data_IF_410940588699
#
_entry.id   IF_410940588699
#
_cell.length_a   1.000
_cell.length_b   1.000
_cell.length_c   1.000
_cell.angle_alpha   90.00
_cell.angle_beta   90.00
_cell.angle_gamma   90.00
#
_symmetry.space_group_name_H-M   'P 1'
#
loop_
_entity.id
_entity.type
_entity.pdbx_description
1 polymer ?
#
# COMPACT_ATOMS: atom_id res chain seq x y z
N UNK A 1 -21.52 77.49 31.88
CA UNK A 1 -21.61 75.89 32.09
C UNK A 1 -22.44 75.27 31.35
N UNK A 2 -21.97 74.06 30.10
CA UNK A 2 -22.61 73.19 29.56
C UNK A 2 -21.27 72.27 28.89
N UNK A 3 -21.33 70.82 28.96
CA UNK A 3 -20.02 70.61 28.72
C UNK A 3 -20.68 69.35 27.29
N UNK A 4 -19.18 69.78 26.66
CA UNK A 4 -18.56 69.03 25.56
C UNK A 4 -18.94 67.05 25.38
N UNK A 5 -19.69 66.60 24.35
CA UNK A 5 -18.96 65.30 24.07
C UNK A 5 -19.08 65.16 22.58
N UNK A 6 -17.46 65.24 22.33
CA UNK A 6 -17.14 64.72 21.27
C UNK A 6 -17.03 63.10 20.83
N UNK A 7 -17.90 61.90 20.36
CA UNK A 7 -17.85 60.37 20.41
C UNK A 7 -16.22 60.39 19.66
N UNK A 8 -14.91 60.01 19.47
CA UNK A 8 -14.47 59.79 18.94
C UNK A 8 -14.42 58.16 18.34
N UNK A 9 -13.99 57.89 17.24
CA UNK A 9 -14.29 56.56 17.04
C UNK A 9 -12.94 56.11 16.73
N UNK A 10 -12.54 55.05 17.66
CA UNK A 10 -10.69 53.90 17.15
C UNK A 10 -11.26 52.61 16.04
N UNK A 11 -10.93 53.37 14.99
CA UNK A 11 -11.32 51.87 14.47
C UNK A 11 -9.54 51.24 14.66
N UNK A 12 -9.68 49.52 15.49
CA UNK A 12 -8.83 48.68 15.17
C UNK A 12 -8.26 47.86 14.42
N UNK A 13 -7.35 48.44 13.58
CA UNK A 13 -6.64 47.55 12.78
C UNK A 13 -6.38 46.12 13.16
N UNK A 14 -6.85 44.81 13.30
CA UNK A 14 -6.27 43.45 13.64
C UNK A 14 -5.52 43.24 12.67
N UNK A 15 -4.04 43.45 12.40
CA UNK A 15 -2.71 42.61 11.78
C UNK A 15 -2.76 41.63 12.48
N UNK A 16 -3.36 40.32 11.64
CA UNK A 16 -3.53 38.99 11.66
C UNK A 16 -2.17 38.34 11.08
N UNK A 17 -1.01 38.08 11.97
CA UNK A 17 0.31 38.18 11.63
C UNK A 17 0.09 36.77 11.09
N UNK A 18 0.27 36.03 10.25
CA UNK A 18 0.19 35.20 9.68
C UNK A 18 1.27 34.00 10.06
N UNK A 19 0.87 33.32 11.27
CA UNK A 19 2.23 32.43 11.43
C UNK A 19 1.81 31.56 10.49
N UNK A 20 2.55 30.98 8.97
CA UNK A 20 2.58 29.91 8.46
C UNK A 20 3.51 28.84 9.56
N UNK A 21 2.69 28.13 10.47
CA UNK A 21 3.84 26.81 10.87
C UNK A 21 3.92 26.32 9.43
N UNK A 22 5.17 26.23 8.91
CA UNK A 22 5.62 25.21 8.41
C UNK A 22 5.74 24.12 9.50
N UNK A 23 4.79 22.90 9.14
CA UNK A 23 4.98 21.56 9.35
C UNK A 23 6.40 21.12 9.07
N UNK A 24 6.93 21.05 10.07
CA UNK A 24 8.18 20.85 10.22
C UNK A 24 7.92 19.06 10.13
N UNK A 25 7.36 18.71 9.02
CA UNK A 25 7.23 16.86 9.43
C UNK A 25 8.51 16.39 8.98
N UNK A 26 8.43 15.79 10.60
CA UNK A 26 10.30 15.23 10.64
C UNK A 26 9.97 13.82 9.61
N UNK A 27 11.90 13.98 8.87
CA UNK A 27 11.82 12.38 8.16
C UNK A 27 11.88 11.33 8.62
N UNK A 28 11.24 10.14 7.67
CA UNK A 28 11.12 8.85 8.34
C UNK A 28 11.24 7.87 7.79
N UNK A 29 11.53 6.45 7.91
CA UNK A 29 12.05 5.85 6.77
C UNK A 29 10.79 4.58 7.12
N UNK A 30 10.27 4.13 6.03
CA UNK A 30 9.25 2.60 6.11
C UNK A 30 9.84 1.71 5.63
N UNK A 31 10.19 0.17 6.18
CA UNK A 31 10.51 -0.75 5.27
C UNK A 31 9.24 -1.52 4.41
N UNK A 32 9.38 -2.52 3.40
CA UNK A 32 8.76 -3.18 2.70
C UNK A 32 9.25 -4.80 2.25
N UNK A 33 8.67 -5.36 3.08
CA UNK A 33 9.25 -6.96 2.76
C UNK A 33 8.26 -7.52 1.60
N UNK A 34 9.32 -8.01 0.70
CA UNK A 34 8.73 -8.45 -0.85
C UNK A 34 7.89 -10.00 -0.54
N UNK A 35 6.95 -9.92 -0.81
CA UNK A 35 6.28 -11.30 -0.98
C UNK A 35 7.33 -12.84 -1.59
N UNK A 36 6.67 -13.56 -0.91
CA UNK A 36 8.14 -15.06 -1.13
C UNK A 36 8.08 -15.44 -2.89
N UNK A 37 8.84 -15.49 -3.13
CA UNK A 37 8.67 -16.30 -4.19
C UNK A 37 8.98 -17.96 -4.62
N UNK A 38 9.75 -18.46 -3.38
CA UNK A 38 9.60 -19.94 -3.39
C UNK A 38 9.36 -20.62 -2.38
N UNK A 39 8.52 -21.46 -1.84
CA UNK A 39 8.18 -22.56 -1.27
C UNK A 39 9.31 -22.73 0.08
N UNK A 40 10.61 -23.38 -0.26
CA UNK A 40 11.05 -24.00 0.51
C UNK A 40 11.97 -23.13 1.54
N UNK A 41 12.10 -21.87 1.13
CA UNK A 41 12.71 -20.45 1.70
C UNK A 41 11.44 -19.39 2.20
N UNK A 42 10.60 -19.47 1.75
CA UNK A 42 9.32 -18.25 2.69
C UNK A 42 9.30 -18.19 4.04
N UNK A 43 9.32 -19.24 5.00
CA UNK A 43 9.32 -18.83 6.31
C UNK A 43 10.57 -18.15 6.34
N UNK A 44 11.61 -18.59 6.44
CA UNK A 44 13.12 -18.44 6.53
C UNK A 44 13.57 -17.08 6.25
N UNK A 45 13.32 -16.69 5.35
CA UNK A 45 13.02 -15.52 4.00
C UNK A 45 12.44 -14.26 4.73
N UNK A 46 10.98 -14.87 5.14
CA UNK A 46 10.28 -13.79 6.12
C UNK A 46 10.74 -13.51 7.90
N UNK A 47 11.21 -14.08 8.16
CA UNK A 47 11.58 -14.51 9.46
C UNK A 47 12.83 -13.46 9.66
N UNK A 48 13.88 -13.33 9.10
CA UNK A 48 15.32 -13.02 8.45
C UNK A 48 14.93 -11.05 8.17
N UNK A 49 14.17 -11.33 7.19
CA UNK A 49 13.36 -10.11 7.09
C UNK A 49 12.82 -8.66 7.88
N UNK A 50 11.97 -10.06 8.74
CA UNK A 50 11.59 -9.38 10.12
C UNK A 50 12.55 -8.69 10.55
N UNK A 51 13.74 -10.07 11.06
CA UNK A 51 14.44 -9.53 12.36
C UNK A 51 15.34 -8.12 11.68
N UNK A 52 16.15 -8.48 10.69
CA UNK A 52 16.81 -7.32 9.64
C UNK A 52 16.47 -6.20 9.86
N UNK A 53 14.79 -5.97 9.85
CA UNK A 53 13.50 -4.85 9.76
C UNK A 53 13.80 -4.31 10.87
N UNK A 54 13.61 -5.31 11.92
CA UNK A 54 13.45 -5.01 13.88
C UNK A 54 14.65 -4.50 14.41
N UNK A 55 16.06 -4.42 13.22
CA UNK A 55 17.40 -3.88 14.12
C UNK A 55 17.36 -2.37 12.99
N UNK A 56 16.06 -1.57 11.97
CA UNK A 56 16.40 -0.69 11.65
C UNK A 56 15.34 0.22 12.16
N UNK A 57 15.88 1.91 12.32
CA UNK A 57 15.01 2.39 12.67
C UNK A 57 13.88 2.45 11.68
N UNK A 58 12.92 2.39 11.22
CA UNK A 58 11.65 2.27 10.68
C UNK A 58 10.36 2.94 11.83
N UNK A 59 9.73 3.65 10.83
CA UNK A 59 8.31 4.06 11.61
C UNK A 59 7.63 3.02 11.75
N UNK A 60 7.35 2.00 10.55
CA UNK A 60 6.73 0.94 10.13
C UNK A 60 7.38 -0.02 9.23
N UNK A 61 6.55 -1.17 8.93
CA UNK A 61 7.00 -2.18 8.26
C UNK A 61 5.95 -2.62 7.51
N UNK A 62 5.83 -2.70 5.92
CA UNK A 62 4.85 -3.61 5.36
C UNK A 62 5.37 -5.19 4.55
N UNK A 63 4.37 -6.22 4.97
CA UNK A 63 4.29 -7.67 4.13
C UNK A 63 3.92 -7.54 3.03
N UNK A 64 4.94 -7.81 1.95
CA UNK A 64 3.90 -7.32 0.74
C UNK A 64 3.23 -9.14 0.04
N UNK A 65 2.87 -9.77 1.06
CA UNK A 65 2.62 -11.10 1.10
C UNK A 65 2.64 -12.24 2.21
N UNK A 66 2.49 -13.15 2.33
CA UNK A 66 2.82 -14.03 2.83
C UNK A 66 3.18 -15.83 2.65
N UNK A 67 2.89 -15.85 1.05
CA UNK A 67 3.38 -17.02 1.17
C UNK A 67 3.87 -16.96 -0.10
N UNK A 68 4.30 -18.27 -0.94
CA UNK A 68 4.96 -18.27 -2.44
C UNK A 68 3.39 -19.23 -3.17
N UNK A 69 3.42 -18.64 -4.50
CA UNK A 69 2.34 -19.86 -4.77
C UNK A 69 2.28 -20.85 -5.01
N UNK A 70 3.73 -21.79 -4.85
CA UNK A 70 3.30 -23.23 -4.76
C UNK A 70 2.83 -23.75 -3.24
N UNK A 71 2.85 -22.61 -2.14
CA UNK A 71 2.68 -23.04 -1.13
C UNK A 71 1.29 -23.54 -0.04
N UNK A 72 0.58 -24.19 0.29
CA UNK A 72 -0.47 -25.20 0.25
C UNK A 72 -1.13 -23.92 1.52
N UNK A 73 -2.34 -24.00 0.86
CA UNK A 73 -3.21 -22.52 1.09
C UNK A 73 -4.33 -22.96 2.67
N UNK A 74 -3.33 -23.36 3.93
CA UNK A 74 -3.67 -24.32 4.82
C UNK A 74 -4.11 -22.94 6.19
N UNK A 75 -4.93 -23.23 7.03
CA UNK A 75 -5.22 -22.59 8.09
C UNK A 75 -4.00 -22.31 9.01
N UNK A 76 -3.10 -23.77 8.91
CA UNK A 76 -2.10 -23.25 10.30
C UNK A 76 -1.00 -22.71 9.30
N UNK A 77 -0.70 -22.76 8.02
CA UNK A 77 0.36 -21.83 7.41
C UNK A 77 -0.32 -20.50 7.52
N UNK A 78 -1.38 -20.04 7.39
CA UNK A 78 -1.65 -18.48 7.57
C UNK A 78 -1.24 -17.93 9.11
N UNK A 79 -1.77 -19.04 10.33
CA UNK A 79 -1.33 -18.77 12.17
C UNK A 79 -0.03 -18.99 12.06
N UNK A 80 1.01 -19.82 11.41
CA UNK A 80 1.96 -19.47 11.61
C UNK A 80 3.07 -18.38 11.14
N UNK A 81 2.33 -17.61 9.59
CA UNK A 81 2.38 -16.84 9.26
C UNK A 81 2.30 -15.50 10.11
N UNK A 82 1.13 -15.53 10.34
CA UNK A 82 0.76 -14.58 11.33
C UNK A 82 1.59 -14.75 12.95
N UNK A 83 1.60 -15.58 13.42
CA UNK A 83 2.67 -15.44 14.26
C UNK A 83 3.90 -15.11 13.89
N UNK A 84 4.34 -15.16 12.94
CA UNK A 84 5.90 -14.14 12.66
C UNK A 84 5.43 -12.89 12.69
N UNK A 85 4.27 -12.43 12.02
CA UNK A 85 4.22 -10.88 12.16
C UNK A 85 3.51 -10.36 13.35
N UNK A 86 3.54 -11.11 14.25
CA UNK A 86 3.13 -10.90 15.45
C UNK A 86 3.97 -10.03 16.66
N UNK A 87 4.83 -11.38 16.25
CA UNK A 87 6.58 -11.49 17.03
C UNK A 87 7.44 -10.21 16.59
N UNK A 88 6.75 -9.47 15.46
CA UNK A 88 7.91 -7.99 14.99
C UNK A 88 7.90 -7.29 15.89
N UNK A 89 9.19 -6.34 16.33
CA UNK A 89 9.13 -4.92 16.89
C UNK A 89 8.34 -4.01 16.47
N UNK A 90 9.10 -3.77 15.49
CA UNK A 90 7.92 -2.79 14.60
C UNK A 90 6.45 -2.73 13.76
N UNK A 91 5.87 -2.24 14.11
CA UNK A 91 3.95 -2.15 13.31
C UNK A 91 4.35 -3.16 12.04
N UNK A 92 3.90 -4.38 12.16
CA UNK A 92 3.63 -4.61 10.35
C UNK A 92 2.08 -4.45 10.28
N UNK A 93 2.20 -3.81 8.91
CA UNK A 93 0.78 -3.66 8.13
C UNK A 93 1.18 -4.72 6.59
N UNK A 94 0.11 -6.02 6.48
CA UNK A 94 0.13 -6.76 5.75
C UNK A 94 -0.89 -6.33 4.29
N UNK A 95 0.04 -6.27 2.97
CA UNK A 95 -0.58 -6.16 1.83
C UNK A 95 -0.97 -7.37 1.23
N UNK A 96 -1.67 -8.16 1.23
CA UNK A 96 -2.12 -9.12 0.53
C UNK A 96 -2.10 -9.37 -0.50
N UNK A 97 -1.36 -10.78 -0.81
CA UNK A 97 -0.49 -10.75 -2.78
C UNK A 97 -1.67 -11.73 -3.25
N UNK A 98 -1.62 -11.70 -4.49
CA UNK A 98 -2.73 -12.94 -5.29
C UNK A 98 -2.23 -14.23 -4.93
N UNK A 99 -0.64 -14.49 -4.68
CA UNK A 99 -0.25 -15.88 -3.94
C UNK A 99 -0.93 -16.37 -2.83
N UNK A 100 -1.27 -15.51 -2.21
CA UNK A 100 -1.99 -16.12 -0.88
C UNK A 100 -3.39 -16.30 -0.93
N UNK A 101 -4.23 -16.11 -2.01
CA UNK A 101 -5.45 -16.56 -2.43
C UNK A 101 -5.73 -16.87 -3.88
N UNK A 102 -5.71 -16.08 -4.99
CA UNK A 102 -6.45 -16.61 -5.76
C UNK A 102 -6.06 -18.02 -6.45
N UNK A 103 -5.10 -18.44 -6.33
CA UNK A 103 -4.76 -20.04 -7.15
C UNK A 103 -5.05 -20.98 -5.65
N UNK A 104 -5.72 -20.61 -4.96
CA UNK A 104 -5.51 -21.72 -3.74
C UNK A 104 -6.61 -22.53 -4.64
N UNK A 105 -6.06 -24.26 -3.74
CA UNK A 105 -6.77 -24.89 -4.60
C UNK A 105 -7.30 -26.29 -3.56
N UNK A 106 -8.55 -27.08 -3.48
CA UNK A 106 -8.60 -27.70 -2.10
C UNK A 106 -8.08 -28.96 -2.30
N UNK A 107 -8.35 -30.31 -1.93
CA UNK A 107 -8.07 -31.23 -2.01
C UNK A 107 -7.53 -32.25 -3.35
N UNK A 108 -9.23 -31.48 -3.88
CA UNK A 108 -9.49 -32.59 -5.03
C UNK A 108 -9.28 -31.43 -6.14
N UNK A 109 -8.37 -30.64 -6.08
CA UNK A 109 -7.51 -29.66 -7.54
C UNK A 109 -8.55 -29.28 -7.04
N UNK A 110 -9.83 -28.76 -6.63
CA UNK A 110 -10.83 -27.55 -6.96
C UNK A 110 -10.22 -25.95 -6.58
N UNK A 111 -10.39 -24.98 -7.66
CA UNK A 111 -10.22 -23.28 -7.46
C UNK A 111 -11.15 -23.17 -6.01
N UNK A 112 -10.94 -22.62 -4.91
CA UNK A 112 -11.57 -22.38 -4.14
C UNK A 112 -10.60 -20.66 -3.46
N UNK A 113 -10.94 -19.71 -4.22
CA UNK A 113 -10.31 -18.61 -4.21
C UNK A 113 -10.61 -17.77 -3.27
N UNK A 114 -12.31 -17.40 -3.45
CA UNK A 114 -12.64 -16.61 -2.43
C UNK A 114 -13.19 -16.84 -1.34
N UNK A 115 -13.45 -18.17 -0.93
CA UNK A 115 -13.76 -18.98 0.08
C UNK A 115 -12.30 -18.96 0.87
N UNK A 116 -10.86 -18.74 0.52
CA UNK A 116 -9.93 -18.80 0.91
C UNK A 116 -9.41 -17.34 1.27
N UNK A 117 -9.82 -16.40 0.60
CA UNK A 117 -10.03 -14.94 0.79
C UNK A 117 -10.92 -14.29 1.87
N UNK A 118 -11.83 -15.10 1.99
CA UNK A 118 -13.00 -15.02 3.15
C UNK A 118 -12.17 -15.36 4.60
N UNK A 119 -11.42 -16.36 4.09
CA UNK A 119 -10.91 -17.32 5.57
C UNK A 119 -9.65 -16.27 5.91
N UNK A 120 -9.01 -15.75 5.58
CA UNK A 120 -7.74 -15.09 5.35
C UNK A 120 -8.40 -13.76 6.01
N UNK A 121 -9.25 -13.22 5.93
CA UNK A 121 -10.28 -12.27 6.47
C UNK A 121 -10.26 -12.20 8.08
N UNK A 122 -10.70 -13.67 8.08
CA UNK A 122 -11.16 -13.67 9.48
C UNK A 122 -10.14 -14.01 10.44
N UNK A 123 -8.38 -14.78 9.69
CA UNK A 123 -7.37 -14.90 10.55
C UNK A 123 -6.82 -14.00 10.74
N UNK A 124 -6.58 -12.96 9.74
CA UNK A 124 -5.57 -12.02 9.82
C UNK A 124 -6.08 -10.43 10.41
N UNK A 125 -7.29 -10.17 9.70
CA UNK A 125 -7.37 -8.63 9.93
C UNK A 125 -8.93 -8.12 10.49
N UNK A 126 -8.77 -8.89 11.79
CA UNK A 126 -9.52 -8.82 13.22
C UNK A 126 -9.45 -7.62 13.92
N UNK A 127 -8.16 -6.40 14.08
CA UNK A 127 -7.59 -5.89 15.28
C UNK A 127 -8.11 -4.64 14.51
N UNK A 128 -7.87 -3.29 15.06
CA UNK A 128 -7.93 -2.38 14.60
C UNK A 128 -6.79 -1.12 14.39
N UNK A 129 -5.78 -2.23 14.76
CA UNK A 129 -3.82 -2.00 14.86
C UNK A 129 -3.42 -3.11 14.15
N UNK A 130 -1.85 -2.89 13.31
CA UNK A 130 -1.13 -3.87 13.00
C UNK A 130 -0.69 -4.34 13.65
N UNK A 131 0.05 -5.63 13.19
CA UNK A 131 0.94 -6.81 13.86
C UNK A 131 2.27 -5.37 14.30
N UNK A 132 3.12 -7.09 15.01
CA UNK A 132 4.02 -6.35 15.72
C UNK A 132 4.24 -5.50 17.15
N UNK A 133 4.63 -5.15 17.49
CA UNK A 133 4.82 -4.72 19.06
C UNK A 133 4.43 -3.36 19.00
N UNK A 134 5.06 -2.51 18.30
CA UNK A 134 4.63 -1.27 18.05
C UNK A 134 3.19 -0.80 17.43
N UNK A 135 2.50 -0.26 17.69
CA UNK A 135 1.14 -0.31 16.98
C UNK A 135 0.76 0.74 16.40
N UNK A 136 0.33 0.12 14.67
CA UNK A 136 -0.21 1.37 13.93
C UNK A 136 -1.40 1.45 13.74
N UNK A 137 -2.41 2.51 14.30
CA UNK A 137 -3.74 2.57 13.96
C UNK A 137 -4.13 2.67 12.99
N UNK A 138 -5.32 1.52 12.48
CA UNK A 138 -5.63 1.64 10.85
C UNK A 138 -6.80 1.75 10.79
N UNK A 139 -7.24 2.94 9.68
CA UNK A 139 -8.82 3.09 9.02
C UNK A 139 -8.70 1.96 8.16
N UNK A 140 -10.22 0.84 7.97
CA UNK A 140 -9.96 -0.49 7.46
C UNK A 140 -11.61 -0.06 6.65
N UNK A 141 -11.49 -0.13 5.16
CA UNK A 141 -12.43 -0.13 4.39
C UNK A 141 -13.77 -0.96 5.02
N UNK A 142 -13.78 -1.87 5.92
CA UNK A 142 -14.46 -3.08 6.14
C UNK A 142 -15.29 -1.86 7.66
N UNK A 143 -15.12 -0.78 7.59
CA UNK A 143 -15.87 0.08 8.64
C UNK A 143 -16.93 0.55 8.01
N UNK A 144 -17.00 0.43 6.67
CA UNK A 144 -17.91 1.10 5.82
C UNK A 144 -19.31 -0.02 5.36
N UNK A 145 -20.26 0.24 6.07
CA UNK A 145 -21.41 -0.70 5.92
C UNK A 145 -21.01 -1.51 4.73
N UNK A 146 -21.22 -0.51 3.65
CA UNK A 146 -21.36 -1.18 2.20
C UNK A 146 -19.98 -1.80 1.50
N UNK A 147 -18.80 -1.92 2.58
CA UNK A 147 -18.15 -2.82 2.27
C UNK A 147 -17.18 -3.51 3.77
N UNK A 148 -18.18 -3.98 4.08
CA UNK A 148 -17.51 -4.49 5.38
C UNK A 148 -17.01 -6.03 4.90
N UNK A 149 -17.12 -6.49 3.85
CA UNK A 149 -15.98 -7.90 3.23
C UNK A 149 -14.76 -7.34 2.54
N UNK A 150 -14.52 -6.18 2.92
CA UNK A 150 -12.91 -5.71 2.57
C UNK A 150 -11.97 -4.94 3.85
N UNK A 151 -12.10 -6.13 5.02
CA UNK A 151 -11.16 -5.11 6.05
C UNK A 151 -9.25 -5.46 5.67
N UNK A 152 -9.38 -6.13 4.40
CA UNK A 152 -7.55 -5.67 3.97
C UNK A 152 -7.29 -4.62 3.10
N UNK A 153 -8.14 -4.01 3.20
CA UNK A 153 -8.08 -2.50 2.17
C UNK A 153 -8.16 -1.68 3.81
N UNK A 154 -6.74 -1.20 4.02
CA UNK A 154 -6.55 -0.30 5.30
C UNK A 154 -5.44 1.07 4.88
N UNK A 155 -5.86 2.08 5.94
CA UNK A 155 -5.42 3.17 5.28
C UNK A 155 -4.55 4.20 6.75
N UNK A 156 -3.48 4.47 7.09
CA UNK A 156 -2.87 5.30 7.73
C UNK A 156 -1.91 6.33 7.19
N UNK A 157 -1.76 6.98 8.17
CA UNK A 157 -0.94 8.44 7.72
C UNK A 157 0.17 8.58 8.99
N UNK A 158 1.22 9.31 8.52
CA UNK A 158 1.87 9.04 8.91
C UNK A 158 3.16 10.89 8.76
N UNK A 159 3.24 11.68 9.72
CA UNK A 159 3.55 13.24 9.00
C UNK A 159 2.16 13.73 7.99
N UNK A 160 3.10 14.05 6.88
CA UNK A 160 2.75 14.37 5.93
C UNK A 160 2.53 13.40 4.35
N UNK A 161 2.36 11.95 5.07
CA UNK A 161 2.07 11.49 3.83
C UNK A 161 1.09 10.30 4.69
N UNK A 162 0.18 10.00 3.52
CA UNK A 162 -0.75 8.95 3.10
C UNK A 162 -0.36 7.86 2.78
N UNK A 163 -0.78 6.14 3.78
CA UNK A 163 -0.34 5.43 3.33
C UNK A 163 -2.03 4.42 3.18
N UNK A 164 -1.90 3.25 2.17
CA UNK A 164 -2.81 2.84 2.02
C UNK A 164 -2.50 1.02 1.42
N UNK A 165 -3.09 0.37 1.75
CA UNK A 165 -3.24 -1.28 0.87
C UNK A 165 -4.40 -1.00 -0.04
N UNK A 166 -4.56 -2.23 -0.81
CA UNK A 166 -5.52 -2.14 -1.63
C UNK A 166 -5.35 -3.78 -2.15
N UNK A 167 -6.04 -4.40 -2.10
CA UNK A 167 -6.41 -5.69 -2.89
C UNK A 167 -6.21 -5.93 -4.09
N UNK A 168 -4.98 -6.03 -4.94
CA UNK A 168 -4.57 -6.14 -6.29
C UNK A 168 -3.89 -7.16 -6.93
N UNK A 169 -4.35 -8.08 -7.14
CA UNK A 169 -3.33 -9.22 -7.67
C UNK A 169 -2.94 -9.17 -8.96
N UNK A 170 -1.20 -9.64 -9.10
CA UNK A 170 -0.35 -9.13 -10.29
C UNK A 170 -1.20 -10.16 -11.50
N UNK A 171 -1.36 -10.74 -11.49
CA UNK A 171 -1.89 -12.19 -12.41
C UNK A 171 -3.01 -10.85 -13.05
N UNK A 172 -2.97 -9.89 -13.21
CA UNK A 172 -4.25 -8.93 -14.39
C UNK A 172 -5.68 -8.90 -13.23
N UNK A 173 -4.49 -8.54 -11.79
CA UNK A 173 -5.73 -8.00 -11.31
C UNK A 173 -6.57 -9.75 -11.02
N UNK A 174 -6.17 -10.20 -11.24
CA UNK A 174 -7.46 -11.80 -10.83
C UNK A 174 -8.67 -11.59 -12.24
N UNK A 175 -8.59 -11.03 -13.34
CA UNK A 175 -9.73 -10.73 -14.14
C UNK A 175 -9.61 -11.95 -15.23
N UNK A 176 -10.95 -12.41 -15.06
CA UNK A 176 -11.49 -13.70 -15.96
C UNK A 176 -11.92 -13.33 -17.49
N UNK A 177 -11.42 -13.63 -18.69
CA UNK A 177 -12.27 -13.05 -19.36
C UNK A 177 -13.29 -14.61 -20.03
N UNK A 178 -14.36 -14.42 -18.67
CA UNK A 178 -15.40 -15.15 -18.35
C UNK A 178 -16.91 -15.00 -18.58
N UNK A 179 -17.15 -14.12 -19.82
CA UNK A 179 -18.65 -13.79 -20.40
C UNK A 179 -19.12 -13.77 -19.07
N UNK A 180 -19.21 -12.97 -17.79
CA UNK A 180 -19.84 -12.46 -17.05
C UNK A 180 -19.83 -13.45 -15.56
N UNK A 181 -18.93 -14.44 -15.42
CA UNK A 181 -18.44 -15.17 -14.43
C UNK A 181 -17.12 -14.17 -13.80
N UNK A 182 -17.38 -13.12 -13.40
CA UNK A 182 -16.10 -12.74 -13.10
C UNK A 182 -16.39 -11.63 -11.77
N UNK A 183 -17.46 -11.98 -11.06
CA UNK A 183 -18.42 -11.48 -9.60
C UNK A 183 -17.08 -11.54 -8.54
N UNK A 184 -16.47 -11.89 -8.47
CA UNK A 184 -15.34 -11.74 -7.37
C UNK A 184 -14.40 -10.23 -7.62
N UNK A 185 -14.13 -10.36 -9.22
CA UNK A 185 -13.15 -9.13 -9.54
C UNK A 185 -14.25 -8.11 -9.68
N UNK A 186 -15.56 -7.98 -10.42
CA UNK A 186 -16.57 -6.97 -9.75
C UNK A 186 -16.74 -6.34 -8.76
N UNK A 187 -16.66 -7.03 -8.06
CA UNK A 187 -17.56 -6.64 -6.59
C UNK A 187 -15.60 -6.07 -6.25
N UNK A 188 -15.41 -6.40 -6.18
CA UNK A 188 -13.51 -6.15 -5.45
C UNK A 188 -13.22 -4.55 -6.25
N UNK A 189 -13.39 -4.86 -7.72
CA UNK A 189 -13.17 -3.74 -8.23
C UNK A 189 -13.99 -2.38 -7.94
N UNK A 190 -15.44 -3.04 -7.80
CA UNK A 190 -16.11 -1.77 -6.69
C UNK A 190 -15.49 -1.18 -5.62
N UNK A 191 -15.40 -2.57 -4.96
CA UNK A 191 -15.01 -1.79 -3.65
C UNK A 191 -13.24 -1.12 -3.77
N UNK A 192 -12.41 -1.67 -4.35
CA UNK A 192 -11.08 -0.62 -4.59
C UNK A 192 -10.89 0.71 -4.91
N UNK A 193 -12.59 0.47 -6.52
CA UNK A 193 -12.52 1.99 -6.83
C UNK A 193 -12.69 2.82 -6.08
N UNK A 194 -14.32 2.30 -4.82
CA UNK A 194 -14.29 3.27 -3.91
C UNK A 194 -13.74 3.55 -3.01
N UNK A 195 -12.49 2.77 -2.51
CA UNK A 195 -11.46 2.97 -1.69
C UNK A 195 -10.46 3.84 -2.12
N UNK A 196 -10.15 3.69 -2.94
CA UNK A 196 -9.02 4.71 -3.72
C UNK A 196 -9.61 6.09 -3.95
N UNK A 197 -10.97 6.44 -4.45
CA UNK A 197 -11.46 7.75 -4.28
C UNK A 197 -11.69 8.31 -2.75
N UNK A 198 -11.95 7.92 -1.85
CA UNK A 198 -11.76 8.09 -0.71
C UNK A 198 -10.60 8.79 0.22
N UNK A 199 -9.75 7.78 -0.30
CA UNK A 199 -7.90 7.54 -0.38
C UNK A 199 -7.91 9.19 -0.72
N UNK A 200 -7.87 9.47 -1.78
CA UNK A 200 -7.26 10.49 -2.47
C UNK A 200 -8.13 11.92 -2.00
N UNK A 201 -9.87 11.74 -2.14
CA UNK A 201 -10.12 12.55 -1.37
C UNK A 201 -9.81 13.14 -0.25
N UNK A 202 -9.27 12.13 1.29
CA UNK A 202 -8.80 12.26 2.02
C UNK A 202 -7.45 13.01 1.97
N UNK A 203 -6.88 12.26 1.07
CA UNK A 203 -5.55 13.12 1.08
C UNK A 203 -5.20 14.82 0.07
N UNK A 204 -6.24 14.87 -0.70
CA UNK A 204 -7.07 16.08 -0.47
C UNK A 204 -7.06 17.13 0.42
N UNK A 205 -7.96 16.64 1.17
CA UNK A 205 -8.72 17.51 1.90
C UNK A 205 -7.28 17.83 3.37
N UNK A 206 -6.83 16.66 3.80
CA UNK A 206 -5.88 17.07 4.53
C UNK A 206 -4.57 17.78 3.83
N UNK A 207 -4.53 17.71 2.93
CA UNK A 207 -3.14 18.31 1.86
C UNK A 207 -2.19 17.69 2.15
N UNK A 208 -1.93 16.65 2.27
CA UNK A 208 -1.15 15.66 2.41
C UNK A 208 0.20 15.98 1.23
N UNK A 209 0.94 15.96 1.52
CA UNK A 209 2.47 15.79 0.84
C UNK A 209 2.57 14.42 -0.56
N UNK A 210 1.85 13.40 0.37
CA UNK A 210 2.41 12.30 -0.58
C UNK A 210 1.22 10.95 -0.39
N UNK A 211 0.78 10.68 -1.00
CA UNK A 211 -0.07 9.06 -0.91
C UNK A 211 1.34 8.11 -1.29
N UNK A 212 1.24 6.68 -0.64
CA UNK A 212 1.88 5.24 -1.18
C UNK A 212 0.52 4.37 -0.88
N UNK A 213 0.80 3.64 -1.95
CA UNK A 213 -0.26 2.29 -2.17
C UNK A 213 0.48 1.58 -2.37
N UNK A 214 -0.01 0.13 -1.48
CA UNK A 214 0.68 -1.26 -1.96
C UNK A 214 -0.06 -1.66 -2.13
N UNK A 215 0.31 -3.02 -2.75
CA UNK A 215 -0.38 -3.97 -3.46
C UNK A 215 0.51 -5.10 -4.33
N UNK A 216 -0.33 -5.90 -4.58
CA UNK A 216 0.84 -7.00 -5.47
C UNK A 216 1.09 -6.81 -6.90
N UNK A 217 -0.56 -6.54 -7.48
CA UNK A 217 0.06 -6.16 -8.84
C UNK A 217 0.16 -4.84 -9.00
N UNK A 218 0.66 -4.48 -10.26
CA UNK A 218 1.38 -3.31 -10.92
C UNK A 218 0.39 -2.25 -11.54
N UNK A 219 -0.61 -1.54 -10.54
CA UNK A 219 -2.40 -0.86 -11.35
C UNK A 219 -1.48 0.08 -12.66
N UNK A 220 -0.36 0.63 -12.93
CA UNK A 220 0.27 1.45 -13.93
C UNK A 220 0.71 0.57 -14.87
N UNK A 221 0.67 -0.73 -15.18
CA UNK A 221 1.16 -0.94 -16.19
C UNK A 221 -0.35 -0.81 -17.48
N UNK A 222 0.33 -0.89 -18.35
CA UNK A 222 -0.54 -0.92 -19.74
C UNK A 222 -0.55 -2.66 -20.51
N UNK A 223 -1.86 -2.81 -20.87
CA UNK A 223 -1.83 -4.13 -21.69
C UNK A 223 -1.20 -4.02 -22.96
N UNK A 224 -0.08 -4.92 -22.65
CA UNK A 224 0.57 -5.10 -23.83
C UNK A 224 -0.18 -5.57 -24.99
N UNK A 225 -0.28 -4.62 -26.18
CA UNK A 225 -0.79 -4.85 -27.06
C UNK A 225 -0.14 -6.20 -28.32
N UNK A 226 -0.33 -7.63 -27.78
CA UNK A 226 0.33 -8.40 -28.39
C UNK A 226 -0.79 -9.05 -29.44
N UNK A 227 0.08 -8.73 -30.78
CA UNK A 227 -1.39 -9.10 -31.91
C UNK A 227 -2.37 -7.88 -32.52
N UNK A 228 -2.38 -7.85 -33.79
CA UNK A 228 -3.51 -7.84 -34.61
C UNK A 228 -4.68 -8.39 -34.57
N UNK A 229 -4.79 -9.59 -33.96
CA UNK A 229 -5.91 -10.32 -33.58
C UNK A 229 -6.08 -10.48 -32.30
N UNK A 230 -5.41 -9.89 -31.09
CA UNK A 230 -6.06 -9.64 -29.75
C UNK A 230 -6.82 -8.51 -29.49
N UNK A 231 -7.81 -8.23 -30.67
CA UNK A 231 -8.84 -7.52 -29.94
C UNK A 231 -10.36 -8.05 -29.05
N UNK A 232 -9.94 -7.47 -27.32
CA UNK A 232 -10.84 -7.62 -26.61
C UNK A 232 -10.22 -8.45 -25.10
N UNK A 233 -8.91 -8.40 -25.03
CA UNK A 233 -8.48 -9.13 -23.59
C UNK A 233 -9.29 -7.29 -22.85
N UNK A 234 -10.12 -7.51 -22.25
CA UNK A 234 -10.62 -6.53 -21.35
C UNK A 234 -9.42 -6.66 -20.34
N UNK A 235 -8.77 -5.26 -20.03
CA UNK A 235 -7.39 -4.92 -18.85
C UNK A 235 -7.77 -5.06 -17.05
N UNK A 236 -7.58 -5.69 -16.47
CA UNK A 236 -8.17 -5.75 -15.11
C UNK A 236 -8.06 -4.81 -14.30
N UNK A 237 -6.74 -4.07 -14.82
CA UNK A 237 -6.01 -2.96 -14.17
C UNK A 237 -6.82 -1.74 -14.80
N UNK A 238 -7.14 -1.54 -15.84
CA UNK A 238 -8.00 -0.54 -16.45
C UNK A 238 -8.31 0.81 -15.94
N UNK A 239 -9.17 0.62 -15.05
CA UNK A 239 -10.14 1.33 -14.60
C UNK A 239 -9.56 1.88 -13.14
N UNK A 240 -8.38 1.36 -12.44
CA UNK A 240 -7.76 1.73 -11.32
C UNK A 240 -6.71 2.10 -12.07
N UNK A 241 -6.08 2.17 -13.29
CA UNK A 241 -4.89 3.35 -13.43
C UNK A 241 -5.49 4.40 -13.87
N UNK A 242 -6.90 4.09 -14.89
CA UNK A 242 -7.51 5.59 -15.31
C UNK A 242 -7.69 6.88 -13.77
N UNK A 243 -8.36 5.85 -12.69
CA UNK A 243 -8.70 6.60 -11.36
C UNK A 243 -7.34 7.31 -10.96
N UNK A 244 -6.23 6.34 -10.78
CA UNK A 244 -4.69 7.18 -10.50
C UNK A 244 -4.27 7.73 -11.19
N UNK A 245 -4.85 8.10 -12.17
CA UNK A 245 -3.82 8.48 -13.52
C UNK A 245 -4.78 10.30 -13.44
N UNK A 246 -5.79 10.09 -13.53
CA UNK A 246 -6.85 11.20 -13.09
C UNK A 246 -7.41 12.11 -11.48
N UNK A 247 -6.34 11.27 -10.68
CA UNK A 247 -6.08 11.89 -9.54
C UNK A 247 -4.89 12.79 -9.82
N UNK A 248 -4.11 12.09 -10.25
CA UNK A 248 -2.40 12.31 -10.31
C UNK A 248 -2.11 13.93 -10.71
N UNK A 249 -3.07 14.30 -11.67
CA UNK A 249 -3.28 15.53 -12.60
C UNK A 249 -3.85 16.76 -11.26
N UNK A 250 -4.65 15.96 -10.53
CA UNK A 250 -5.59 17.38 -10.10
C UNK A 250 -4.48 17.33 -8.32
N UNK A 251 -3.72 16.52 -8.01
CA UNK A 251 -2.90 16.17 -6.83
C UNK A 251 -1.88 16.80 -6.61
N UNK A 252 -1.32 18.00 -6.15
CA UNK A 252 -0.02 18.60 -5.93
C UNK A 252 0.89 17.74 -5.39
N UNK A 253 0.67 16.57 -4.67
CA UNK A 253 1.55 15.73 -4.09
C UNK A 253 2.03 14.94 -4.81
N UNK A 254 3.09 14.08 -4.40
CA UNK A 254 3.39 12.51 -5.11
C UNK A 254 2.55 11.24 -4.62
N UNK A 255 2.65 10.73 -5.96
CA UNK A 255 2.18 9.33 -5.41
C UNK A 255 2.93 8.18 -5.77
N UNK A 256 3.08 6.93 -5.09
CA UNK A 256 3.98 6.26 -5.10
C UNK A 256 3.16 4.67 -4.76
N UNK A 257 3.41 4.03 -6.07
CA UNK A 257 2.59 2.58 -6.01
C UNK A 257 3.51 2.01 -5.94
N UNK A 258 3.63 1.26 -4.85
CA UNK A 258 4.42 0.17 -4.08
C UNK A 258 3.98 -1.32 -4.78
N UNK A 259 4.52 -1.97 -5.64
CA UNK A 259 4.24 -3.17 -6.07
C UNK A 259 4.90 -4.34 -5.69
N UNK A 260 4.53 -5.55 -6.31
CA UNK A 260 5.31 -6.89 -6.16
C UNK A 260 5.48 -7.58 -7.32
N UNK A 261 4.33 -6.95 -8.28
CA UNK A 261 4.70 -7.82 -9.58
C UNK A 261 5.67 -8.11 -10.14
N UNK A 262 5.87 -9.33 -10.37
CA UNK A 262 7.12 -10.01 -10.75
C UNK A 262 7.36 -10.20 -12.37
N UNK A 263 5.99 -9.98 -12.91
CA UNK A 263 5.66 -10.27 -14.24
C UNK A 263 6.49 -8.60 -15.08
N UNK A 264 6.02 -7.26 -14.45
CA UNK A 264 7.15 -6.42 -14.65
C UNK A 264 8.59 -6.58 -15.05
N UNK A 265 9.04 -6.00 -15.65
CA UNK A 265 10.54 -5.23 -15.77
C UNK A 265 10.76 -4.35 -14.76
N UNK A 266 12.05 -5.13 -13.69
CA UNK A 266 12.77 -4.36 -12.75
C UNK A 266 12.85 -2.78 -14.02
N UNK A 267 12.55 -1.43 -12.67
CA UNK A 267 12.54 -0.44 -12.86
C UNK A 267 14.07 -0.15 -13.35
N UNK A 268 14.37 0.23 -14.83
CA UNK A 268 15.72 1.20 -14.85
C UNK A 268 16.21 1.80 -14.41
N UNK A 269 15.38 2.62 -14.02
CA UNK A 269 15.59 3.86 -12.79
C UNK A 269 16.71 3.85 -12.06
N UNK A 270 17.53 4.50 -11.91
CA UNK A 270 19.16 4.49 -11.40
C UNK A 270 18.54 4.84 -9.92
N UNK A 271 17.56 5.20 -9.33
CA UNK A 271 16.73 5.72 -7.95
C UNK A 271 15.90 4.43 -7.96
N UNK A 272 15.82 3.55 -8.52
CA UNK A 272 14.88 2.33 -8.66
C UNK A 272 13.77 2.69 -8.47
N UNK A 273 13.02 3.80 -8.72
CA UNK A 273 11.57 4.30 -8.48
C UNK A 273 11.47 4.72 -9.82
N UNK A 274 10.27 4.79 -10.33
CA UNK A 274 10.04 4.90 -11.86
C UNK A 274 8.64 6.09 -12.10
N UNK A 275 9.11 7.66 -12.53
CA UNK A 275 8.68 8.27 -12.08
C UNK A 275 7.85 8.70 -13.45
N UNK A 276 6.45 9.51 -13.48
CA UNK A 276 6.21 9.66 -14.89
C UNK A 276 5.24 10.83 -13.87
N UNK A 277 5.40 11.92 -13.97
CA UNK A 277 5.22 13.46 -13.17
C UNK A 277 5.15 13.58 -11.81
N UNK A 278 4.46 13.37 -10.98
CA UNK A 278 3.90 12.88 -9.70
C UNK A 278 3.92 10.95 -9.20
N UNK A 279 3.54 10.68 -10.24
CA UNK A 279 3.19 9.68 -10.04
C UNK A 279 4.51 8.41 -10.21
N UNK A 280 4.57 7.80 -9.23
CA UNK A 280 6.01 6.79 -9.19
C UNK A 280 5.24 5.29 -9.32
N UNK A 281 6.05 4.65 -9.94
CA UNK A 281 6.14 2.62 -9.74
C UNK A 281 7.32 2.28 -8.82
N UNK A 282 7.52 1.61 -7.75
CA UNK A 282 8.24 0.97 -6.99
C UNK A 282 8.12 -0.42 -7.29
N UNK A 283 8.83 -1.51 -7.69
CA UNK A 283 8.52 -2.99 -7.50
C UNK A 283 9.59 -3.11 -6.40
N UNK A 284 9.02 -3.86 -5.14
CA UNK A 284 9.70 -4.27 -4.32
C UNK A 284 10.45 -5.76 -4.52
N UNK A 285 11.52 -5.84 -4.71
CA UNK A 285 12.60 -7.29 -5.14
C UNK A 285 12.42 -7.81 -2.90
N UNK A 286 12.87 -9.34 -3.56
CA UNK A 286 13.62 -9.42 -1.80
C UNK A 286 14.80 -9.15 -1.52
N UNK A 287 15.36 -9.15 -0.43
CA UNK A 287 14.72 -9.90 1.06
C UNK A 287 13.18 -8.42 1.35
N UNK A 288 13.94 -7.81 1.53
CA UNK A 288 12.78 -6.05 2.13
C UNK A 288 13.25 -4.82 1.47
N UNK A 289 13.10 -4.08 1.09
CA UNK A 289 13.37 -2.58 0.81
C UNK A 289 13.24 -1.18 1.91
N UNK A 290 13.90 -0.84 2.21
CA UNK A 290 13.50 0.68 3.26
C UNK A 290 13.62 1.72 2.29
N UNK A 291 12.60 2.30 2.80
CA UNK A 291 12.30 3.65 1.76
C UNK A 291 12.24 5.14 2.62
N UNK A 292 13.02 6.03 2.55
CA UNK A 292 13.06 7.64 3.20
C UNK A 292 11.91 8.35 2.44
N UNK A 293 11.29 8.83 3.65
CA UNK A 293 10.37 10.01 3.30
C UNK A 293 11.17 10.97 4.19
N UNK A 294 11.38 12.40 3.23
CA UNK A 294 11.68 13.22 3.61
C UNK A 294 11.21 14.33 2.83
N UNK A 295 10.25 15.27 3.57
CA UNK A 295 8.82 16.25 2.85
C UNK A 295 10.13 17.86 2.72
N UNK A 296 11.43 17.48 3.09
CA UNK A 296 11.92 18.83 2.53
C UNK A 296 13.08 18.06 0.85
N UNK A 297 12.62 17.39 0.85
CA UNK A 297 13.12 17.00 -0.53
C UNK A 297 12.07 16.54 -1.57
N UNK A 298 12.15 17.43 -2.92
CA UNK A 298 12.00 17.17 -3.86
C UNK A 298 11.12 15.88 -4.64
N UNK A 299 11.95 14.93 -4.18
CA UNK A 299 12.13 13.67 -4.75
C UNK A 299 10.77 13.04 -3.86
N UNK A 300 10.38 13.48 -2.89
CA UNK A 300 9.98 12.90 -1.35
C UNK A 300 9.77 11.56 -1.02
N UNK A 301 9.96 10.65 -1.70
CA UNK A 301 10.46 9.25 -1.63
C UNK A 301 11.72 9.20 -1.93
N UNK A 302 12.92 8.04 -1.80
CA UNK A 302 14.14 7.97 -1.76
C UNK A 302 13.90 6.23 -1.24
N UNK A 303 14.53 5.28 -2.02
CA UNK A 303 14.69 3.91 -1.73
C UNK A 303 16.32 3.99 -1.96
N UNK A 304 16.42 3.77 -0.21
CA UNK A 304 17.77 3.52 0.51
C UNK A 304 17.90 1.53 0.33
N UNK A 305 19.04 1.44 -0.83
CA UNK A 305 19.41 0.21 -0.43
C UNK A 305 19.85 -0.03 0.56
N UNK A 306 19.46 -1.77 1.17
CA UNK A 306 20.16 -1.61 2.43
C UNK A 306 21.70 -1.60 2.77
N UNK A 307 22.21 -0.87 3.69
CA UNK A 307 23.60 -1.40 3.40
C UNK A 307 23.76 -2.36 4.08
N UNK A 308 24.21 -3.33 2.90
CA UNK A 308 24.97 -4.57 3.48
C UNK A 308 25.63 -4.45 4.43
N UNK A 309 25.32 -5.43 5.57
CA UNK A 309 25.88 -5.69 7.25
C UNK A 309 26.89 -6.58 6.20
N UNK A 310 27.91 -6.02 5.76
CA UNK A 310 28.91 -6.99 5.39
C UNK A 310 29.05 -7.68 6.64
N UNK A 311 28.72 -9.38 6.07
CA UNK A 311 29.10 -10.02 7.36
C UNK A 311 30.13 -10.56 7.54
N UNK A 312 30.75 -9.90 8.57
CA UNK A 312 32.37 -10.10 8.93
C UNK A 312 32.07 -11.39 9.45
N UNK A 313 32.32 -12.55 8.63
CA UNK A 313 32.80 -13.69 9.19
C UNK A 313 34.40 -14.08 8.98
N UNK A 314 34.38 -13.79 10.40
CA UNK A 314 36.04 -14.23 10.72
C UNK A 314 35.41 -15.39 11.82
#
# INVERSE_FOLDING_TARGET
MRIVASTLLLSLALIHTGWAQANDATPFSFGVIAKPVKANESEAALREAISESDADNLAFVVAGGLKAAEEPCTDALYRNRKTLLDSAKNGIVLAVSGDDWTRCVNTKNRLIATDRMNRLRELLFTDEFSFGDSKIPVVRQSMMPQFRSYPENMRWRIGDVMFATINVPANNNNYLNAAGHNTEFEDRQTANSDWLKRLFLTAKISKVDGVVIFCDGNPLLQAEHSSMFSSGKREGFADLRRQILAFGEKYRGKILIVHSDYNTRPATSPKGISWRGNIGALRIEPPWRKIHVNPASTDLFTLINPITVQAAHH
#
